data_IF_846326844273
#
_entry.id   IF_846326844273
#
_cell.length_a   1.000
_cell.length_b   1.000
_cell.length_c   1.000
_cell.angle_alpha   90.00
_cell.angle_beta   90.00
_cell.angle_gamma   90.00
#
_symmetry.space_group_name_H-M   'P 1'
#
loop_
_entity.id
_entity.type
_entity.pdbx_description
1 polymer ?
#
# COMPACT_ATOMS: atom_id res chain seq x y z
N UNK A 1 16.52 24.32 7.86
CA UNK A 1 16.20 22.76 7.93
C UNK A 1 15.57 21.68 8.77
N UNK A 2 14.61 21.19 9.05
CA UNK A 2 13.86 20.25 10.37
C UNK A 2 14.68 19.46 10.65
N UNK A 3 14.93 18.60 12.23
CA UNK A 3 15.43 17.61 12.13
C UNK A 3 15.21 16.00 11.77
N UNK A 4 13.52 16.01 11.41
CA UNK A 4 12.94 15.02 10.44
C UNK A 4 13.25 14.96 8.88
N UNK A 5 13.95 16.27 7.84
CA UNK A 5 14.23 16.14 7.14
C UNK A 5 15.97 15.71 7.09
N UNK A 6 16.33 16.08 8.00
CA UNK A 6 18.01 15.77 8.38
C UNK A 6 17.76 14.42 8.86
N UNK A 7 16.83 13.39 9.34
CA UNK A 7 16.93 12.21 9.70
C UNK A 7 16.74 11.89 8.25
N UNK A 8 15.90 12.05 7.69
CA UNK A 8 15.18 11.43 5.96
C UNK A 8 16.49 11.04 5.29
N UNK A 9 17.30 12.96 5.03
CA UNK A 9 18.67 12.66 4.03
C UNK A 9 19.96 11.71 4.80
N UNK A 10 20.24 11.61 5.83
CA UNK A 10 21.31 10.47 6.07
C UNK A 10 20.53 9.41 6.33
N UNK A 11 19.42 9.31 6.19
CA UNK A 11 18.89 7.72 6.16
C UNK A 11 18.98 6.77 4.62
N UNK A 12 18.76 8.13 3.54
CA UNK A 12 19.23 8.00 2.07
C UNK A 12 20.83 8.00 1.54
N UNK A 13 21.44 8.99 2.45
CA UNK A 13 23.03 8.67 2.24
C UNK A 13 23.75 7.39 3.02
N UNK A 14 22.95 6.69 3.98
CA UNK A 14 23.10 5.87 4.38
C UNK A 14 22.64 4.40 2.74
N UNK A 15 21.85 4.53 2.87
CA UNK A 15 21.33 3.73 1.60
C UNK A 15 22.02 3.51 0.44
N UNK A 16 23.27 4.44 0.11
CA UNK A 16 24.08 4.93 -0.86
C UNK A 16 23.22 5.56 -2.12
N UNK A 17 22.08 6.14 -1.94
CA UNK A 17 21.67 7.02 -2.67
C UNK A 17 22.02 7.97 -2.73
N UNK A 18 22.03 8.15 -4.31
CA UNK A 18 23.15 9.39 -4.93
C UNK A 18 21.41 10.53 -5.59
N UNK A 19 22.42 11.84 -5.86
CA UNK A 19 21.37 12.85 -6.31
C UNK A 19 20.79 12.30 -7.62
N UNK A 20 19.52 12.55 -7.52
CA UNK A 20 18.83 12.08 -9.23
C UNK A 20 18.82 13.51 -10.21
N UNK A 21 19.96 12.88 -10.63
CA UNK A 21 20.48 13.66 -12.01
C UNK A 21 19.78 14.48 -13.07
N UNK A 22 18.88 12.74 -13.42
CA UNK A 22 18.12 12.68 -14.58
C UNK A 22 17.02 13.65 -14.67
N UNK A 23 16.47 13.51 -13.33
CA UNK A 23 14.67 14.25 -12.69
C UNK A 23 15.11 15.52 -12.72
N UNK A 24 16.20 15.86 -11.77
CA UNK A 24 16.65 17.59 -12.07
C UNK A 24 16.79 17.94 -13.23
N UNK A 25 17.23 17.68 -14.16
CA UNK A 25 17.16 17.83 -15.88
C UNK A 25 16.31 18.06 -16.57
N UNK A 26 15.08 16.91 -16.17
CA UNK A 26 14.01 16.93 -16.67
C UNK A 26 12.93 18.53 -15.89
N UNK A 27 13.56 18.46 -15.13
CA UNK A 27 12.81 19.73 -14.60
C UNK A 27 13.07 20.89 -15.07
N UNK A 28 14.25 21.23 -15.03
CA UNK A 28 15.02 22.10 -15.64
C UNK A 28 14.36 22.48 -16.99
N UNK A 29 14.43 21.82 -17.59
CA UNK A 29 14.39 21.51 -19.21
C UNK A 29 12.79 22.19 -19.80
N UNK A 30 11.65 21.57 -18.36
CA UNK A 30 9.76 22.21 -18.71
C UNK A 30 10.29 23.78 -18.33
N UNK A 31 11.27 24.39 -18.16
CA UNK A 31 11.06 26.03 -17.70
C UNK A 31 10.49 26.30 -16.85
N UNK A 32 9.95 25.25 -15.60
CA UNK A 32 9.06 25.88 -14.78
C UNK A 32 9.74 26.21 -13.72
N UNK A 33 8.92 27.39 -12.78
CA UNK A 33 9.37 27.85 -11.54
C UNK A 33 9.97 26.67 -10.66
N UNK A 34 10.99 25.84 -10.02
CA UNK A 34 11.48 24.68 -9.32
C UNK A 34 11.24 25.26 -7.86
N UNK A 35 10.76 24.64 -6.24
CA UNK A 35 10.54 25.53 -5.23
C UNK A 35 12.21 25.00 -4.88
N UNK A 36 12.34 25.69 -3.74
CA UNK A 36 13.38 25.41 -3.23
C UNK A 36 15.13 25.41 -4.01
N UNK A 37 15.12 25.38 -5.04
CA UNK A 37 15.84 25.30 -6.21
C UNK A 37 17.86 25.69 -5.48
N UNK A 38 17.81 26.52 -5.08
CA UNK A 38 19.19 26.71 -4.26
C UNK A 38 19.09 25.48 -3.52
N UNK A 39 18.78 25.02 -2.60
CA UNK A 39 18.78 23.84 -1.89
C UNK A 39 19.07 22.54 -2.52
N UNK A 40 18.70 22.51 -3.92
CA UNK A 40 18.58 21.50 -4.96
C UNK A 40 20.17 21.11 -5.20
N UNK A 41 20.47 22.39 -5.36
CA UNK A 41 21.46 23.13 -6.59
C UNK A 41 23.08 22.72 -5.05
N UNK A 42 22.16 23.08 -3.83
CA UNK A 42 23.67 22.68 -3.05
C UNK A 42 23.85 21.34 -3.03
N UNK A 43 22.63 20.34 -3.01
CA UNK A 43 22.76 18.81 -2.57
C UNK A 43 23.17 17.95 -4.37
N UNK A 44 22.95 18.88 -5.05
CA UNK A 44 23.94 18.43 -6.51
C UNK A 44 25.42 18.68 -6.40
N UNK A 45 25.67 19.88 -5.96
CA UNK A 45 27.34 20.13 -5.14
C UNK A 45 28.23 19.24 -4.80
N UNK A 46 27.18 18.76 -3.43
CA UNK A 46 27.69 17.90 -2.69
C UNK A 46 27.35 16.30 -2.84
N UNK A 47 26.43 16.15 -4.05
CA UNK A 47 26.06 14.57 -4.40
C UNK A 47 25.01 14.20 -3.68
N UNK A 48 24.94 14.77 -2.85
CA UNK A 48 23.56 14.24 -1.55
C UNK A 48 21.96 13.59 -2.11
N UNK A 49 21.54 12.99 -1.74
CA UNK A 49 20.25 12.78 -2.19
C UNK A 49 19.00 13.69 -1.83
N UNK A 50 17.76 13.89 -2.85
CA UNK A 50 16.95 14.59 -2.50
C UNK A 50 16.30 14.58 -1.32
N UNK A 51 15.73 14.97 -0.94
CA UNK A 51 14.33 14.50 0.25
C UNK A 51 13.37 14.02 -0.54
N UNK A 52 12.63 13.47 0.05
CA UNK A 52 11.29 13.01 -0.56
C UNK A 52 10.18 14.28 -1.13
N UNK A 53 10.34 15.27 -0.60
CA UNK A 53 9.28 16.00 -0.85
C UNK A 53 10.03 16.79 -2.08
N UNK A 54 10.86 16.89 -1.82
CA UNK A 54 11.71 17.40 -3.01
C UNK A 54 11.59 16.57 -4.59
N UNK A 55 11.91 15.03 -4.27
CA UNK A 55 11.55 14.64 -5.58
C UNK A 55 10.09 14.51 -6.08
N UNK A 56 9.19 14.91 -5.19
CA UNK A 56 8.07 14.97 -5.74
C UNK A 56 7.48 16.15 -6.21
N UNK A 57 8.19 17.20 -5.94
CA UNK A 57 8.10 18.46 -6.53
C UNK A 57 8.57 18.49 -8.06
N UNK A 58 9.66 17.78 -7.75
CA UNK A 58 10.55 17.43 -9.17
C UNK A 58 9.62 16.54 -10.57
N UNK A 59 9.31 15.49 -9.98
CA UNK A 59 8.22 14.44 -10.62
C UNK A 59 6.47 15.24 -11.02
N UNK A 60 6.42 15.94 -10.34
CA UNK A 60 5.02 16.70 -10.87
C UNK A 60 5.35 17.88 -11.68
N UNK A 61 6.34 18.86 -12.08
CA UNK A 61 7.81 19.69 -12.68
C UNK A 61 7.68 19.17 -14.07
N UNK A 62 8.54 17.77 -13.90
CA UNK A 62 8.71 17.01 -14.84
C UNK A 62 7.61 16.38 -15.67
N UNK A 63 6.32 16.20 -14.76
CA UNK A 63 5.10 15.35 -15.55
C UNK A 63 4.57 16.47 -16.12
N UNK A 64 4.51 17.73 -16.04
CA UNK A 64 3.85 18.42 -16.80
C UNK A 64 2.66 18.98 -15.43
N UNK A 65 2.81 18.62 -14.47
CA UNK A 65 1.53 18.44 -13.34
C UNK A 65 1.76 19.75 -12.46
N UNK A 66 0.31 20.70 -12.47
CA UNK A 66 0.58 22.26 -11.35
C UNK A 66 1.23 21.41 -9.95
N UNK A 67 1.81 21.94 -9.51
CA UNK A 67 2.95 21.75 -8.10
C UNK A 67 1.35 22.63 -7.52
N UNK A 68 0.66 21.94 -6.77
CA UNK A 68 -0.42 22.92 -6.28
C UNK A 68 0.31 22.92 -5.30
N UNK A 69 0.63 24.35 -4.66
CA UNK A 69 0.86 24.85 -3.35
C UNK A 69 0.45 24.57 -2.09
N UNK A 70 0.85 24.18 -1.43
CA UNK A 70 0.04 23.26 -0.22
C UNK A 70 -0.91 24.71 -0.03
N UNK A 71 -2.35 24.48 -0.35
CA UNK A 71 -3.49 25.39 -0.20
C UNK A 71 -3.52 25.84 0.90
N UNK A 72 -3.22 27.04 1.58
CA UNK A 72 -3.85 27.38 3.30
C UNK A 72 -5.33 27.37 2.96
N UNK A 73 -6.29 26.83 3.89
CA UNK A 73 -7.27 27.00 3.93
C UNK A 73 -7.55 28.61 4.89
N UNK A 74 -8.25 28.94 3.46
CA UNK A 74 -9.01 29.82 3.98
C UNK A 74 -10.34 29.32 4.40
N UNK A 75 -10.77 30.17 5.89
CA UNK A 75 -11.64 30.08 6.85
C UNK A 75 -12.88 29.63 6.63
N UNK A 76 -13.58 28.25 6.88
CA UNK A 76 -14.83 28.74 7.62
C UNK A 76 -15.36 26.97 7.60
N UNK A 77 -14.43 26.03 7.62
CA UNK A 77 -15.28 24.68 8.51
C UNK A 77 -14.34 23.99 9.22
N UNK A 78 -14.76 24.29 10.81
CA UNK A 78 -14.24 23.90 12.16
C UNK A 78 -13.94 22.16 11.83
N UNK A 79 -13.49 21.42 10.30
CA UNK A 79 -13.20 20.06 10.74
C UNK A 79 -11.78 20.27 11.50
N UNK A 80 -11.73 19.55 12.62
CA UNK A 80 -11.05 19.33 13.82
C UNK A 80 -10.26 18.38 13.33
N UNK A 81 -9.01 18.48 12.29
CA UNK A 81 -7.89 17.40 12.27
C UNK A 81 -7.97 16.54 13.55
N UNK A 82 -7.74 15.45 13.07
CA UNK A 82 -7.20 14.97 14.99
C UNK A 82 -5.54 15.36 15.08
N UNK A 83 -5.57 15.45 15.87
CA UNK A 83 -3.89 16.47 16.70
C UNK A 83 -3.30 15.32 16.23
N UNK A 84 -1.88 15.31 15.84
CA UNK A 84 -0.90 14.38 16.24
C UNK A 84 -1.20 13.42 17.58
N UNK A 85 -1.30 12.16 16.68
CA UNK A 85 -1.24 11.19 18.05
C UNK A 85 0.00 11.84 19.20
N UNK A 86 0.04 11.99 20.23
CA UNK A 86 0.34 11.83 21.14
C UNK A 86 0.42 10.28 21.69
N UNK A 87 0.98 9.57 22.51
CA UNK A 87 1.20 8.31 22.18
C UNK A 87 -0.26 8.55 23.39
N UNK A 88 -1.15 7.39 23.10
CA UNK A 88 -2.41 7.73 23.68
C UNK A 88 -1.88 6.50 24.36
N UNK A 89 -2.20 6.02 25.84
CA UNK A 89 -2.24 4.78 26.91
C UNK A 89 -3.83 5.02 25.94
N UNK A 90 -3.74 3.43 24.96
CA UNK A 90 -5.07 2.83 24.47
C UNK A 90 -6.08 3.00 25.51
N UNK A 91 -7.32 3.49 25.36
CA UNK A 91 -8.68 3.35 26.43
C UNK A 91 -8.70 2.33 26.17
N UNK A 92 -9.73 1.43 27.24
CA UNK A 92 -10.12 -0.43 27.22
C UNK A 92 -11.26 0.05 26.20
N UNK A 93 -11.83 0.90 25.48
CA UNK A 93 -13.05 1.12 24.64
C UNK A 93 -11.92 0.96 23.09
N UNK A 94 -10.75 1.59 22.81
CA UNK A 94 -9.73 1.74 21.43
C UNK A 94 -9.18 0.25 21.54
N UNK A 95 -8.86 -0.76 22.36
CA UNK A 95 -8.60 -2.09 22.74
C UNK A 95 -9.67 -3.00 22.23
N UNK A 96 -10.94 -2.68 23.00
CA UNK A 96 -11.97 -3.63 22.57
C UNK A 96 -12.68 -3.48 20.82
N UNK A 97 -12.60 -2.60 20.02
CA UNK A 97 -12.42 -2.15 18.77
C UNK A 97 -12.23 -2.13 17.87
N UNK A 98 -10.02 -2.52 18.31
CA UNK A 98 -9.04 -3.23 17.85
C UNK A 98 -9.43 -4.82 17.86
N UNK A 99 -9.67 -5.58 18.70
CA UNK A 99 -10.23 -6.73 18.98
C UNK A 99 -11.22 -7.03 18.11
N UNK A 100 -12.11 -6.49 17.78
CA UNK A 100 -13.12 -6.81 17.22
C UNK A 100 -13.23 -6.68 15.85
N UNK A 101 -12.52 -5.46 15.24
CA UNK A 101 -11.63 -5.66 14.17
C UNK A 101 -11.03 -6.85 13.26
N UNK A 102 -10.10 -7.11 14.62
CA UNK A 102 -8.95 -8.71 14.37
C UNK A 102 -9.91 -9.70 14.33
N UNK A 103 -10.92 -10.25 15.03
CA UNK A 103 -11.92 -11.11 15.13
C UNK A 103 -12.88 -10.69 13.70
N UNK A 104 -13.35 -10.02 13.30
CA UNK A 104 -13.95 -9.66 11.88
C UNK A 104 -13.09 -9.99 11.03
N UNK A 105 -12.22 -9.74 10.73
CA UNK A 105 -10.83 -10.16 9.94
C UNK A 105 -10.55 -11.75 10.05
N UNK A 106 -10.41 -12.06 10.52
CA UNK A 106 -10.23 -13.79 11.08
C UNK A 106 -11.65 -14.51 10.36
N UNK A 107 -13.02 -13.76 10.56
CA UNK A 107 -14.20 -14.48 10.39
C UNK A 107 -14.27 -14.35 8.84
N UNK A 108 -13.92 -13.19 8.28
CA UNK A 108 -14.22 -12.85 7.13
C UNK A 108 -12.99 -13.72 6.34
N UNK A 109 -11.75 -14.17 6.52
CA UNK A 109 -10.60 -14.88 6.24
C UNK A 109 -11.03 -16.55 5.87
N UNK A 110 -11.74 -17.02 7.28
CA UNK A 110 -12.07 -18.05 7.29
C UNK A 110 -13.00 -18.30 6.36
N UNK A 111 -14.28 -17.87 6.41
CA UNK A 111 -15.51 -17.86 5.19
C UNK A 111 -14.56 -17.91 3.94
N UNK A 112 -13.78 -17.17 3.73
CA UNK A 112 -13.45 -17.21 2.21
C UNK A 112 -12.23 -18.55 1.92
N UNK A 113 -11.70 -19.07 2.90
CA UNK A 113 -11.07 -20.00 2.92
C UNK A 113 -12.26 -21.57 2.70
N UNK A 114 -13.21 -21.79 2.99
CA UNK A 114 -14.15 -22.36 3.17
C UNK A 114 -14.79 -22.32 1.66
N UNK A 115 -15.21 -21.36 1.23
CA UNK A 115 -15.73 -21.17 -0.44
C UNK A 115 -14.78 -21.60 -1.01
N UNK A 116 -13.48 -20.83 -1.30
CA UNK A 116 -12.35 -21.54 -1.87
C UNK A 116 -12.03 -22.84 -2.34
N UNK A 117 -12.22 -23.98 -0.81
CA UNK A 117 -11.70 -25.16 -1.14
C UNK A 117 -13.05 -25.43 -1.34
N UNK A 118 -14.09 -25.62 -1.22
CA UNK A 118 -15.32 -26.42 -1.47
C UNK A 118 -15.31 -25.75 -3.37
N UNK A 119 -14.86 -24.82 -3.43
CA UNK A 119 -14.29 -24.80 -4.90
C UNK A 119 -13.28 -25.17 -6.00
N UNK A 120 -12.36 -25.23 -4.99
CA UNK A 120 -10.83 -26.16 -5.85
C UNK A 120 -11.62 -27.77 -5.69
N UNK A 121 -12.38 -28.04 -4.40
CA UNK A 121 -12.52 -29.77 -4.78
C UNK A 121 -13.81 -29.90 -5.91
N UNK A 122 -14.83 -28.72 -5.91
CA UNK A 122 -15.58 -29.00 -7.57
C UNK A 122 -14.47 -29.01 -8.78
N UNK A 123 -13.60 -27.51 -9.28
CA UNK A 123 -12.99 -27.66 -10.30
C UNK A 123 -11.91 -29.09 -10.63
N UNK A 124 -11.27 -29.58 -9.26
CA UNK A 124 -10.78 -30.87 -9.16
C UNK A 124 -11.68 -32.07 -9.76
N UNK A 125 -13.53 -32.25 -9.35
CA UNK A 125 -13.68 -33.02 -10.36
C UNK A 125 -14.10 -32.86 -11.53
N UNK A 126 -13.87 -31.72 -11.92
CA UNK A 126 -14.06 -31.21 -13.78
C UNK A 126 -12.82 -31.14 -14.74
N UNK A 127 -11.81 -31.33 -13.91
CA UNK A 127 -10.34 -31.65 -14.35
C UNK A 127 -10.10 -29.88 -14.85
N UNK A 128 -10.55 -28.86 -14.27
CA UNK A 128 -9.99 -27.61 -14.19
C UNK A 128 -8.87 -27.11 -13.62
N UNK A 129 -8.80 -27.56 -12.64
CA UNK A 129 -7.25 -26.70 -11.85
C UNK A 129 -6.29 -27.77 -11.32
N UNK A 130 -5.03 -26.98 -11.15
CA UNK A 130 -3.86 -27.37 -11.27
C UNK A 130 -3.53 -27.68 -9.27
N UNK A 131 -3.66 -28.82 -9.60
CA UNK A 131 -3.70 -28.89 -7.71
C UNK A 131 -2.22 -28.08 -6.65
N UNK A 132 -1.57 -28.10 -7.30
CA UNK A 132 -0.12 -27.72 -6.70
C UNK A 132 -0.06 -26.17 -6.12
N UNK A 133 -0.68 -25.48 -6.90
CA UNK A 133 -0.54 -23.94 -6.84
C UNK A 133 -1.49 -23.47 -5.94
N UNK A 134 -3.04 -24.53 -6.32
CA UNK A 134 -3.89 -23.66 -5.15
C UNK A 134 -4.07 -24.17 -4.23
N UNK A 135 -3.13 -25.67 -3.80
CA UNK A 135 -2.80 -25.99 -2.14
C UNK A 135 -1.79 -25.16 -1.41
N UNK A 136 -1.01 -24.38 -2.11
CA UNK A 136 0.04 -23.37 -2.16
C UNK A 136 -0.52 -21.71 -1.36
N UNK A 137 -1.54 -21.86 -1.68
CA UNK A 137 -2.38 -20.82 -1.81
C UNK A 137 -3.76 -20.77 -0.52
N UNK A 138 -3.92 -21.67 -0.41
CA UNK A 138 -4.79 -22.27 0.72
C UNK A 138 -3.44 -22.42 2.31
N UNK A 139 -2.55 -23.37 2.35
CA UNK A 139 -1.76 -22.97 2.84
C UNK A 139 -1.37 -22.12 3.72
N UNK A 140 -0.77 -21.22 2.38
CA UNK A 140 -0.23 -19.71 3.11
C UNK A 140 -1.27 -19.00 3.56
N UNK A 141 -2.47 -19.10 3.19
CA UNK A 141 -4.09 -18.41 3.89
C UNK A 141 -4.03 -18.75 5.11
N UNK A 142 -4.44 -20.33 5.43
CA UNK A 142 -3.93 -20.72 6.57
C UNK A 142 -3.62 -20.72 7.63
N UNK A 143 -1.98 -20.76 7.17
CA UNK A 143 -0.94 -20.78 8.24
C UNK A 143 -1.27 -18.55 8.75
N UNK A 144 -1.48 -17.74 7.67
CA UNK A 144 -2.12 -16.65 8.20
C UNK A 144 -3.07 -16.77 9.23
N UNK A 145 -4.45 -17.27 9.09
CA UNK A 145 -5.35 -17.55 10.06
C UNK A 145 -5.72 -17.76 11.55
N UNK A 146 -4.39 -18.96 11.37
CA UNK A 146 -4.12 -19.81 12.72
C UNK A 146 -2.93 -18.82 13.00
N UNK A 147 -2.13 -17.96 12.96
CA UNK A 147 -1.12 -17.31 13.54
C UNK A 147 -2.03 -16.10 14.32
N UNK A 148 -1.71 -16.53 16.10
CA UNK A 148 -2.50 -15.75 16.85
C UNK A 148 -1.75 -14.05 16.81
N UNK A 149 -0.52 -13.65 16.24
CA UNK A 149 -0.14 -12.48 15.70
C UNK A 149 -0.57 -11.95 14.85
N UNK A 150 -0.89 -12.79 14.31
CA UNK A 150 -1.69 -11.76 12.66
C UNK A 150 -2.06 -10.38 12.30
N UNK A 151 -1.22 -9.31 12.06
CA UNK A 151 -2.47 -8.16 11.94
C UNK A 151 -3.69 -8.28 11.46
N UNK A 152 -4.22 -7.28 11.38
CA UNK A 152 -6.04 -7.10 11.16
C UNK A 152 -5.51 -6.81 9.29
N UNK A 153 -4.43 -6.14 9.12
CA UNK A 153 -3.78 -5.95 7.82
C UNK A 153 -3.80 -7.00 6.60
N UNK A 154 -3.01 -8.26 7.42
CA UNK A 154 -2.39 -9.43 7.16
C UNK A 154 -3.13 -10.18 6.40
N UNK A 155 -4.44 -10.24 7.61
CA UNK A 155 -5.71 -11.26 7.45
C UNK A 155 -6.69 -10.71 6.33
N UNK A 156 -7.09 -9.37 5.98
CA UNK A 156 -7.74 -9.02 5.14
C UNK A 156 -6.77 -9.16 3.82
N UNK A 157 -5.78 -8.75 4.19
CA UNK A 157 -4.93 -8.79 2.60
C UNK A 157 -4.94 -10.34 2.12
N UNK A 158 -4.88 -11.41 3.13
CA UNK A 158 -5.27 -12.62 2.64
C UNK A 158 -6.89 -12.85 2.00
N UNK A 159 -7.41 -12.42 2.60
CA UNK A 159 -8.73 -12.70 2.42
C UNK A 159 -9.00 -11.89 1.01
N UNK A 160 -8.40 -10.70 0.91
CA UNK A 160 -8.77 -10.26 -0.43
C UNK A 160 -8.20 -11.03 -1.85
N UNK A 161 -7.47 -11.54 -1.51
CA UNK A 161 -6.41 -12.55 -2.22
C UNK A 161 -6.97 -13.30 -2.92
N UNK A 162 -7.46 -14.37 -1.78
CA UNK A 162 -8.82 -15.66 -1.92
C UNK A 162 -9.77 -15.31 -2.48
N UNK A 163 -10.43 -14.04 -2.21
CA UNK A 163 -11.81 -13.23 -2.86
C UNK A 163 -11.68 -13.26 -4.41
N UNK A 164 -9.96 -12.81 -4.70
CA UNK A 164 -10.02 -12.52 -6.21
C UNK A 164 -9.90 -14.05 -7.11
N UNK A 165 -9.11 -14.82 -6.42
CA UNK A 165 -9.45 -16.25 -6.99
C UNK A 165 -10.28 -16.80 -6.94
N UNK A 166 -11.19 -17.02 -6.01
CA UNK A 166 -12.47 -17.72 -6.19
C UNK A 166 -13.55 -16.58 -7.64
N UNK A 167 -13.31 -15.51 -7.65
CA UNK A 167 -13.91 -15.07 -8.98
C UNK A 167 -13.64 -15.46 -9.85
N UNK A 168 -12.08 -15.72 -10.57
CA UNK A 168 -11.52 -16.18 -11.59
C UNK A 168 -11.53 -17.43 -11.75
N UNK A 169 -12.15 -18.30 -10.21
CA UNK A 169 -12.31 -19.79 -10.50
C UNK A 169 -14.24 -20.11 -11.22
N UNK A 170 -14.81 -19.16 -10.37
CA UNK A 170 -16.50 -19.02 -10.74
C UNK A 170 -16.44 -18.86 -12.13
N UNK A 171 -15.64 -17.65 -12.80
CA UNK A 171 -16.13 -17.39 -13.83
C UNK A 171 -15.63 -18.47 -14.98
N UNK A 172 -14.12 -19.22 -14.59
CA UNK A 172 -13.52 -20.09 -15.51
C UNK A 172 -14.98 -21.38 -15.15
N UNK A 173 -16.10 -21.57 -14.34
CA UNK A 173 -16.65 -22.76 -14.18
C UNK A 173 -17.77 -22.70 -15.02
N UNK A 174 -18.37 -20.93 -15.20
CA UNK A 174 -19.22 -20.95 -15.49
C UNK A 174 -19.25 -20.73 -17.23
N UNK A 175 -18.52 -20.57 -17.74
CA UNK A 175 -17.41 -20.27 -18.96
C UNK A 175 -17.83 -21.96 -19.34
N UNK A 176 -17.26 -23.05 -18.88
CA UNK A 176 -17.49 -24.32 -19.21
C UNK A 176 -19.02 -25.09 -19.08
N UNK A 177 -19.66 -24.42 -18.04
CA UNK A 177 -21.02 -24.62 -17.82
C UNK A 177 -21.86 -24.43 -19.37
N UNK A 178 -20.88 -23.32 -19.47
CA UNK A 178 -22.16 -22.40 -21.14
C UNK A 178 -21.69 -23.86 -22.10
N UNK A 179 -20.44 -24.14 -22.23
CA UNK A 179 -19.69 -24.79 -23.54
C UNK A 179 -20.14 -25.93 -23.38
N UNK A 180 -21.05 -27.15 -22.56
CA UNK A 180 -21.75 -27.96 -22.62
C UNK A 180 -23.45 -28.03 -22.33
N UNK A 181 -24.09 -26.69 -22.33
CA UNK A 181 -25.03 -26.26 -22.61
C UNK A 181 -25.26 -25.67 -23.55
#
# INVERSE_FOLDING_TARGET
MNRQQEAELQQRIKKGIQFPEELFKMAEQTGRTIPDYQRLKEHRQKGWPLLKADIASLEAIANGRKIEEPRRPSSTVRIERPAKKKRSTATKAEANAKANAKQAARDRLAKMLRRYNGLVASGESLGVMENERDRRWMHIAETVLNDAEATTRALSSQANKIETKIERIEERLLRRQERYY
#
